data_IF_950856202455
#
_entry.id   IF_950856202455
#
_cell.length_a   1.000
_cell.length_b   1.000
_cell.length_c   1.000
_cell.angle_alpha   90.00
_cell.angle_beta   90.00
_cell.angle_gamma   90.00
#
_symmetry.space_group_name_H-M   'P 1'
#
loop_
_entity.id
_entity.type
_entity.pdbx_description
1 polymer ?
#
# COMPACT_ATOMS: atom_id res chain seq x y z
N UNK A 1 5.86 -4.79 -0.09
CA UNK A 1 5.49 -5.08 -1.70
C UNK A 1 5.10 -4.24 -2.49
N UNK A 2 5.18 -4.46 -3.68
CA UNK A 2 4.38 -3.71 -5.09
C UNK A 2 3.93 -4.80 -5.96
N UNK A 3 3.01 -4.40 -6.67
CA UNK A 3 2.16 -5.31 -7.47
C UNK A 3 1.56 -4.62 -8.65
N UNK A 4 2.09 -4.58 -9.96
CA UNK A 4 1.26 -3.81 -10.69
C UNK A 4 -0.12 -4.82 -11.13
N UNK A 5 -1.24 -4.19 -11.19
CA UNK A 5 -2.39 -4.35 -11.45
C UNK A 5 -3.19 -4.17 -12.41
N UNK A 6 -4.07 -4.95 -13.31
CA UNK A 6 -5.10 -4.90 -14.63
C UNK A 6 -6.55 -4.17 -13.02
N UNK A 7 -7.09 -2.99 -13.85
CA UNK A 7 -7.93 -2.75 -13.19
C UNK A 7 -7.92 -0.52 -13.16
N UNK A 8 -9.01 -0.64 -11.86
CA UNK A 8 -8.79 0.67 -11.71
C UNK A 8 -7.85 1.43 -11.29
N UNK A 9 -6.76 0.84 -10.41
CA UNK A 9 -5.82 0.75 -9.84
C UNK A 9 -4.64 0.01 -10.71
N UNK A 10 -3.53 0.97 -11.05
CA UNK A 10 -2.37 0.73 -12.09
C UNK A 10 -1.48 -0.18 -10.70
N UNK A 11 -1.15 0.41 -9.49
CA UNK A 11 0.02 0.21 -8.30
C UNK A 11 -0.80 -0.11 -7.27
N UNK A 12 -0.74 -1.69 -6.71
CA UNK A 12 -1.10 -1.71 -5.30
C UNK A 12 0.87 -2.18 -4.06
N UNK A 13 0.76 -1.22 -3.52
CA UNK A 13 1.56 -1.28 -2.85
C UNK A 13 1.40 -1.50 -0.88
N UNK A 14 2.07 -2.41 -0.48
CA UNK A 14 1.58 -2.90 0.69
C UNK A 14 2.97 -2.16 1.35
N UNK A 15 2.91 -1.13 2.49
CA UNK A 15 3.73 -0.48 2.92
C UNK A 15 3.38 -1.11 4.82
N UNK A 16 5.12 -0.80 5.66
CA UNK A 16 4.77 -0.75 6.71
C UNK A 16 5.04 -0.09 7.51
N UNK A 17 4.48 0.45 8.42
CA UNK A 17 4.81 1.62 9.39
C UNK A 17 4.96 1.86 10.45
N UNK A 18 5.91 2.95 11.21
CA UNK A 18 5.67 2.51 12.69
C UNK A 18 4.30 3.28 13.58
N UNK A 19 3.63 3.92 12.77
CA UNK A 19 2.70 4.90 13.42
C UNK A 19 1.70 5.56 12.83
N UNK A 20 0.35 6.11 12.79
CA UNK A 20 0.02 6.64 11.91
C UNK A 20 0.26 8.14 11.97
N UNK A 21 1.33 8.79 12.51
CA UNK A 21 2.02 9.90 12.27
C UNK A 21 3.35 9.66 11.14
N UNK A 22 4.22 8.70 11.30
CA UNK A 22 4.56 8.14 10.13
C UNK A 22 3.70 7.72 8.69
N UNK A 23 2.95 7.27 8.58
CA UNK A 23 2.04 6.80 7.50
C UNK A 23 1.64 8.22 6.99
N UNK A 24 1.26 9.43 7.47
CA UNK A 24 0.23 10.59 7.31
C UNK A 24 1.94 11.61 6.61
N UNK A 25 2.88 11.09 6.84
CA UNK A 25 4.67 11.85 6.82
C UNK A 25 4.73 11.34 4.98
N UNK A 26 4.35 9.72 5.16
CA UNK A 26 5.33 9.10 4.20
C UNK A 26 3.77 9.77 3.01
N UNK A 27 2.70 9.75 3.24
CA UNK A 27 2.13 9.37 1.69
C UNK A 27 1.74 11.01 1.00
N UNK A 28 1.63 11.98 2.23
CA UNK A 28 2.09 13.82 1.78
C UNK A 28 3.24 13.88 1.77
N UNK A 29 4.19 13.98 2.57
CA UNK A 29 5.49 14.05 1.92
C UNK A 29 6.52 13.15 1.12
N UNK A 30 6.00 11.88 0.51
CA UNK A 30 6.76 11.10 -0.72
C UNK A 30 5.30 10.93 -1.57
N UNK A 31 4.84 10.12 -1.21
CA UNK A 31 4.05 9.54 -2.63
C UNK A 31 2.85 10.57 -3.39
N UNK A 32 2.21 11.66 -2.43
CA UNK A 32 1.19 12.26 -3.07
C UNK A 32 2.12 13.63 -3.62
N UNK A 33 3.28 13.75 -3.40
CA UNK A 33 3.97 14.76 -4.03
C UNK A 33 4.83 13.97 -5.57
N UNK A 34 4.83 13.11 -5.78
CA UNK A 34 5.56 12.22 -6.41
C UNK A 34 4.45 12.60 -7.99
N UNK A 35 5.18 13.13 -9.14
CA UNK A 35 4.80 14.03 -9.94
C UNK A 35 3.79 12.54 -10.99
N UNK A 36 4.18 11.30 -10.97
CA UNK A 36 3.23 9.97 -11.36
C UNK A 36 2.21 9.90 -10.58
N UNK A 37 1.77 9.78 -9.62
CA UNK A 37 0.72 9.84 -8.33
C UNK A 37 -0.79 10.45 -8.60
N UNK A 38 -1.37 10.18 -9.50
CA UNK A 38 -2.27 10.94 -9.83
C UNK A 38 -3.28 10.85 -8.45
N UNK A 39 -3.45 10.01 -7.71
CA UNK A 39 -4.33 9.40 -6.67
C UNK A 39 -3.98 8.51 -6.27
N UNK A 40 -4.27 8.21 -4.92
CA UNK A 40 -3.82 7.28 -3.92
C UNK A 40 -5.37 7.15 -2.38
N UNK A 41 -5.83 5.56 -2.95
CA UNK A 41 -6.49 4.78 -2.25
C UNK A 41 -5.80 4.23 -0.94
N UNK A 42 -5.78 4.38 0.22
CA UNK A 42 -5.43 3.52 1.08
C UNK A 42 -6.46 2.61 2.17
N UNK A 43 -5.93 1.40 2.45
CA UNK A 43 -6.65 0.74 3.73
C UNK A 43 -5.67 0.21 4.47
N UNK A 44 -6.35 -0.13 5.73
CA UNK A 44 -5.57 -0.33 6.98
C UNK A 44 -5.89 -1.98 7.51
N UNK A 45 -4.97 -2.79 7.36
CA UNK A 45 -5.37 -4.33 7.77
C UNK A 45 -5.59 -3.89 9.24
N UNK A 46 -6.74 -4.50 9.87
CA UNK A 46 -7.42 -4.27 11.33
C UNK A 46 -7.02 -5.83 11.53
N UNK A 47 -7.12 -6.87 10.74
CA UNK A 47 -6.51 -8.15 11.67
C UNK A 47 -6.34 -8.95 10.65
N UNK A 48 -5.08 -9.77 10.92
CA UNK A 48 -4.86 -11.15 9.80
C UNK A 48 -5.32 -12.45 9.95
N UNK A 49 -6.19 -12.77 9.04
CA UNK A 49 -7.14 -13.74 9.56
C UNK A 49 -5.74 -15.36 8.92
N UNK A 50 -5.20 -14.48 7.94
CA UNK A 50 -4.37 -15.90 7.15
C UNK A 50 -3.36 -15.21 6.01
N UNK A 51 -2.22 -15.86 6.81
CA UNK A 51 -0.35 -15.23 6.18
C UNK A 51 0.07 -16.20 6.28
N UNK A 52 -0.11 -16.70 4.77
CA UNK A 52 1.33 -17.77 4.44
C UNK A 52 1.96 -17.60 3.35
N UNK A 53 3.03 -18.13 2.65
CA UNK A 53 3.91 -18.07 1.62
C UNK A 53 3.81 -19.44 1.12
N UNK A 54 3.37 -20.57 1.28
CA UNK A 54 2.91 -21.81 0.61
C UNK A 54 2.08 -21.81 -0.39
N UNK A 55 2.00 -22.38 -1.65
CA UNK A 55 1.32 -22.24 -2.86
C UNK A 55 0.69 -23.75 -2.53
N UNK A 56 -0.69 -23.82 -3.04
CA UNK A 56 -1.63 -24.81 -3.05
C UNK A 56 -0.60 -25.44 -4.08
N UNK A 57 0.06 -27.10 -4.20
CA UNK A 57 0.13 -28.07 -5.03
C UNK A 57 -0.92 -28.13 -6.24
#
# INVERSE_FOLDING_TARGET
ECAALTGEMDYLLRVVVQDMAHYRRFIMDTLLKHPSVQDCKTSFVLDRVKATTAVPL
#
